data_IF_643852313700
#
_entry.id   IF_643852313700
#
_cell.length_a   1.000
_cell.length_b   1.000
_cell.length_c   1.000
_cell.angle_alpha   90.00
_cell.angle_beta   90.00
_cell.angle_gamma   90.00
#
_symmetry.space_group_name_H-M   'P 1'
#
loop_
_entity.id
_entity.type
_entity.pdbx_description
1 polymer ?
#
# COMPACT_ATOMS: atom_id res chain seq x y z
N UNK A 1 28.76 -7.95 19.43
CA UNK A 1 28.15 -6.57 19.41
C UNK A 1 27.70 -6.20 18.38
N UNK A 2 25.87 -6.16 18.62
CA UNK A 2 24.93 -5.80 17.85
C UNK A 2 25.23 -4.38 17.63
N UNK A 3 25.45 -4.04 16.15
CA UNK A 3 25.85 -2.99 15.75
C UNK A 3 24.36 -1.86 15.89
N UNK A 4 25.23 -1.04 17.20
CA UNK A 4 23.90 0.53 17.64
C UNK A 4 23.95 1.63 16.45
N UNK A 5 24.78 1.21 15.29
CA UNK A 5 24.50 2.15 13.84
C UNK A 5 22.86 1.97 13.51
N UNK A 6 22.81 0.47 13.24
CA UNK A 6 21.54 0.10 12.67
C UNK A 6 20.00 0.54 13.32
N UNK A 7 20.24 0.71 14.77
CA UNK A 7 19.12 1.04 15.70
C UNK A 7 19.05 2.73 16.09
N UNK A 8 20.22 3.33 15.54
CA UNK A 8 19.94 5.16 15.48
C UNK A 8 19.01 5.34 14.34
N UNK A 9 19.69 4.84 13.33
CA UNK A 9 19.01 5.42 11.75
C UNK A 9 17.96 4.94 11.84
N UNK A 10 17.52 4.07 12.42
CA UNK A 10 15.57 3.53 12.60
C UNK A 10 14.78 4.71 13.25
N UNK A 11 16.02 4.96 14.44
CA UNK A 11 15.10 5.88 15.33
C UNK A 11 15.21 7.29 14.65
N UNK A 12 16.00 7.40 13.93
CA UNK A 12 16.31 9.17 13.03
C UNK A 12 14.85 8.97 12.25
N UNK A 13 14.77 7.86 11.55
CA UNK A 13 13.70 8.00 10.59
C UNK A 13 11.99 8.38 10.93
N UNK A 14 11.81 7.41 12.50
CA UNK A 14 10.67 7.36 13.16
C UNK A 14 10.77 8.79 13.81
N UNK A 15 11.78 9.57 13.71
CA UNK A 15 11.32 11.08 14.19
C UNK A 15 11.03 12.35 13.58
N UNK A 16 11.48 11.42 12.33
CA UNK A 16 11.18 12.89 11.32
C UNK A 16 9.22 12.23 10.71
N UNK A 17 9.05 10.81 10.83
CA UNK A 17 7.74 10.70 10.24
C UNK A 17 6.38 11.16 11.55
N UNK A 18 7.17 10.86 12.77
CA UNK A 18 5.72 11.80 13.88
C UNK A 18 5.61 12.90 13.39
N UNK A 19 6.26 13.96 12.81
CA UNK A 19 6.01 15.05 13.16
C UNK A 19 5.20 15.67 11.43
N UNK A 20 5.73 14.41 10.43
CA UNK A 20 4.70 14.47 9.54
C UNK A 20 4.06 14.60 9.09
N UNK A 21 3.83 12.95 9.69
CA UNK A 21 2.20 12.28 9.59
C UNK A 21 0.98 12.77 10.65
N UNK A 22 1.33 13.87 11.30
CA UNK A 22 0.93 14.65 12.19
C UNK A 22 0.24 16.24 11.56
N UNK A 23 1.37 16.66 10.36
CA UNK A 23 1.06 17.41 9.64
C UNK A 23 0.49 17.64 8.26
N UNK A 24 0.48 16.13 7.79
CA UNK A 24 -0.57 15.47 6.43
C UNK A 24 -1.79 15.16 7.06
N UNK A 25 -1.92 14.87 8.05
CA UNK A 25 -3.04 14.64 8.38
C UNK A 25 -4.37 16.35 8.71
N UNK A 26 -3.70 16.82 8.79
CA UNK A 26 -4.16 18.16 9.58
C UNK A 26 -4.08 19.24 8.26
N UNK A 27 -3.31 18.82 6.87
CA UNK A 27 -3.61 19.50 5.99
C UNK A 27 -4.10 18.93 5.03
N UNK A 28 -4.60 18.16 5.34
CA UNK A 28 -5.62 16.97 4.14
C UNK A 28 -7.15 17.11 5.11
N UNK A 29 -7.44 17.96 6.29
CA UNK A 29 -8.16 18.56 6.86
C UNK A 29 -8.70 19.46 6.48
N UNK A 30 -7.89 20.51 6.65
CA UNK A 30 -7.98 21.80 6.34
C UNK A 30 -8.26 22.48 4.76
N UNK A 31 -8.52 21.75 3.91
CA UNK A 31 -8.50 22.17 2.43
C UNK A 31 -10.36 22.06 2.20
N UNK A 32 -10.47 23.70 2.09
CA UNK A 32 -11.81 23.65 1.68
C UNK A 32 -11.88 24.06 0.22
N UNK A 33 -12.35 22.80 -0.69
CA UNK A 33 -12.21 22.70 -2.24
C UNK A 33 -13.42 24.21 -2.58
N UNK A 34 -12.56 25.24 -2.84
CA UNK A 34 -13.57 26.54 -3.83
C UNK A 34 -13.05 27.53 -4.15
N UNK A 35 -12.34 27.98 -5.16
CA UNK A 35 -12.08 28.95 -5.63
C UNK A 35 -12.02 29.07 -6.98
N UNK A 36 -12.99 28.97 -7.87
CA UNK A 36 -13.41 29.12 -9.47
C UNK A 36 -13.02 30.31 -9.44
N UNK A 37 -12.36 30.94 -10.52
CA UNK A 37 -12.04 32.81 -10.73
C UNK A 37 -12.47 32.25 -12.22
N UNK A 38 -13.66 32.77 -12.59
CA UNK A 38 -13.96 32.88 -13.45
C UNK A 38 -13.04 34.51 -14.45
N UNK A 39 -13.13 34.37 -16.08
CA UNK A 39 -12.50 35.03 -16.78
C UNK A 39 -13.54 35.23 -18.07
N UNK A 40 -14.22 35.25 -18.56
CA UNK A 40 -15.28 35.82 -19.56
C UNK A 40 -14.54 36.30 -20.63
N UNK A 41 -14.22 36.00 -22.57
CA UNK A 41 -14.20 37.30 -23.21
C UNK A 41 -14.72 36.43 -24.53
N UNK A 42 -16.11 36.54 -25.07
CA UNK A 42 -16.40 36.63 -26.54
C UNK A 42 -16.00 36.40 -27.32
N UNK A 43 -15.84 35.72 -28.74
CA UNK A 43 -17.36 35.28 -29.38
C UNK A 43 -17.17 34.99 -31.12
N UNK A 44 -18.11 33.60 -31.20
CA UNK A 44 -18.42 33.71 -33.41
C UNK A 44 -18.73 32.89 -33.42
N UNK A 45 -19.85 32.22 -33.44
CA UNK A 45 -20.04 30.88 -34.37
C UNK A 45 -20.11 31.17 -35.59
N UNK A 46 -20.87 30.23 -36.56
CA UNK A 46 -21.20 29.11 -36.58
C UNK A 46 -21.42 28.35 -37.70
N UNK A 47 -21.70 27.03 -37.65
CA UNK A 47 -22.32 26.01 -38.52
C UNK A 47 -22.36 24.63 -38.17
N UNK A 48 -23.45 24.30 -39.01
CA UNK A 48 -24.53 23.44 -38.68
C UNK A 48 -23.91 21.79 -39.51
N UNK A 49 -24.95 20.61 -39.27
CA UNK A 49 -26.02 19.55 -39.46
C UNK A 49 -25.69 18.80 -38.29
N UNK A 50 -27.03 18.03 -37.67
CA UNK A 50 -27.85 17.46 -38.36
C UNK A 50 -27.62 15.76 -37.43
N UNK A 51 -27.84 15.11 -36.75
CA UNK A 51 -29.13 14.46 -37.14
C UNK A 51 -28.28 12.89 -37.44
N UNK A 52 -29.23 11.48 -36.62
CA UNK A 52 -30.51 11.59 -36.13
C UNK A 52 -30.52 9.44 -35.20
N UNK A 53 -31.45 9.29 -34.82
CA UNK A 53 -31.31 8.58 -33.64
C UNK A 53 -31.68 7.07 -33.80
N UNK A 54 -31.43 5.96 -32.85
CA UNK A 54 -32.51 5.18 -32.57
C UNK A 54 -32.59 3.99 -31.41
N UNK A 55 -32.98 4.23 -30.37
CA UNK A 55 -33.04 2.59 -29.35
C UNK A 55 -34.60 2.22 -29.73
N UNK A 56 -35.13 0.94 -29.44
CA UNK A 56 -35.04 0.64 -28.12
C UNK A 56 -34.36 -1.05 -28.08
N UNK A 57 -34.91 -2.36 -27.46
CA UNK A 57 -35.53 -2.12 -25.80
C UNK A 57 -34.73 -3.45 -25.20
N UNK A 58 -34.68 -3.83 -23.67
CA UNK A 58 -35.49 -4.84 -23.22
C UNK A 58 -35.42 -6.21 -23.55
N UNK A 59 -35.43 -6.91 -22.42
CA UNK A 59 -35.45 -7.27 -21.33
C UNK A 59 -35.28 -8.65 -20.79
N UNK A 60 -35.05 -9.10 -19.61
CA UNK A 60 -35.34 -10.67 -18.93
C UNK A 60 -34.00 -11.33 -18.65
N UNK A 61 -33.50 -11.57 -17.34
CA UNK A 61 -33.64 -12.21 -16.42
C UNK A 61 -34.42 -13.58 -16.67
N UNK A 62 -34.32 -14.70 -15.68
CA UNK A 62 -33.69 -15.00 -14.42
C UNK A 62 -32.95 -16.92 -14.34
N UNK A 63 -32.51 -16.76 -13.20
CA UNK A 63 -32.37 -18.43 -12.06
C UNK A 63 -32.02 -19.52 -13.11
N UNK A 64 -31.71 -20.63 -11.79
CA UNK A 64 -31.77 -20.73 -10.52
C UNK A 64 -30.28 -21.48 -10.30
N UNK A 65 -29.97 -21.56 -9.18
CA UNK A 65 -30.05 -22.98 -8.10
C UNK A 65 -29.06 -24.08 -8.77
N UNK A 66 -28.75 -24.76 -7.90
CA UNK A 66 -28.43 -25.30 -6.56
C UNK A 66 -27.13 -26.21 -6.31
N UNK A 67 -25.94 -26.12 -5.13
CA UNK A 67 -25.95 -27.23 -4.55
C UNK A 67 -24.84 -27.97 -4.85
N UNK A 68 -23.52 -27.97 -3.67
CA UNK A 68 -22.42 -29.06 -3.39
C UNK A 68 -23.06 -30.29 -2.55
N UNK A 69 -22.33 -31.11 -1.79
CA UNK A 69 -21.67 -31.76 -2.46
C UNK A 69 -21.54 -32.96 -1.84
N UNK A 70 -20.67 -34.51 -1.39
CA UNK A 70 -19.94 -34.15 -0.55
C UNK A 70 -18.60 -35.11 -0.60
N UNK A 71 -17.53 -34.75 0.25
CA UNK A 71 -16.52 -35.13 1.64
C UNK A 71 -16.08 -36.48 0.73
N UNK A 72 -14.85 -36.47 1.54
CA UNK A 72 -14.12 -37.36 2.66
C UNK A 72 -12.56 -37.28 1.63
N UNK A 73 -11.37 -36.58 2.76
CA UNK A 73 -10.49 -37.01 3.96
C UNK A 73 -9.57 -38.29 3.12
N UNK A 74 -8.26 -37.51 3.40
CA UNK A 74 -7.17 -38.58 2.85
C UNK A 74 -6.02 -37.80 3.07
N UNK A 75 -5.05 -37.42 4.35
CA UNK A 75 -4.01 -37.05 4.27
C UNK A 75 -2.98 -38.19 5.47
N UNK A 76 -1.78 -38.56 4.98
CA UNK A 76 -1.04 -37.69 4.01
C UNK A 76 -0.07 -38.23 3.22
N UNK A 77 0.50 -37.72 2.10
CA UNK A 77 1.53 -38.89 1.17
C UNK A 77 2.41 -37.80 0.73
N UNK A 78 3.60 -37.79 1.44
CA UNK A 78 4.70 -37.19 0.74
C UNK A 78 4.90 -37.80 -0.64
N UNK A 79 5.03 -36.70 -2.18
CA UNK A 79 5.82 -37.06 -3.18
C UNK A 79 7.30 -36.97 -3.31
N UNK A 80 7.60 -37.80 -3.52
CA UNK A 80 9.26 -38.40 -4.48
C UNK A 80 8.88 -37.26 -5.70
N UNK A 81 10.07 -36.74 -6.22
CA UNK A 81 10.23 -36.75 -7.04
C UNK A 81 9.64 -36.68 -8.21
N UNK A 82 9.23 -35.57 -9.40
CA UNK A 82 8.80 -35.92 -10.54
C UNK A 82 9.86 -34.96 -11.06
N UNK A 83 11.18 -36.03 -12.13
CA UNK A 83 11.59 -35.47 -12.95
C UNK A 83 10.83 -35.30 -14.38
N UNK A 84 11.07 -33.83 -14.93
CA UNK A 84 10.98 -33.68 -16.63
C UNK A 84 10.79 -32.16 -16.77
N UNK A 85 11.32 -31.12 -17.30
CA UNK A 85 12.73 -31.58 -18.48
C UNK A 85 13.26 -29.81 -18.59
N UNK A 86 14.84 -30.26 -19.16
CA UNK A 86 15.45 -29.14 -19.85
C UNK A 86 16.67 -28.17 -19.04
N UNK A 87 17.01 -28.64 -17.58
CA UNK A 87 18.04 -28.14 -16.80
C UNK A 87 18.95 -28.74 -17.49
N UNK A 88 20.13 -27.54 -18.46
CA UNK A 88 21.50 -27.91 -18.78
C UNK A 88 22.17 -28.23 -17.25
N UNK A 89 22.75 -28.88 -17.41
CA UNK A 89 23.33 -29.57 -16.07
C UNK A 89 24.74 -28.49 -15.89
N UNK A 90 25.19 -27.91 -15.09
CA UNK A 90 26.08 -26.90 -14.41
C UNK A 90 27.44 -27.39 -15.62
N UNK A 91 27.77 -26.57 -16.80
CA UNK A 91 28.75 -26.47 -17.39
C UNK A 91 30.00 -26.18 -16.48
N UNK A 92 31.08 -26.53 -16.00
CA UNK A 92 32.16 -26.50 -15.36
C UNK A 92 32.22 -24.98 -14.81
N UNK A 93 32.40 -24.54 -13.49
CA UNK A 93 32.67 -23.31 -13.32
C UNK A 93 33.57 -22.46 -14.15
N UNK A 94 33.17 -21.30 -14.72
CA UNK A 94 33.57 -20.45 -15.47
C UNK A 94 34.53 -19.71 -14.54
N UNK A 95 35.86 -19.98 -14.39
CA UNK A 95 36.67 -19.48 -12.98
C UNK A 95 38.06 -18.28 -14.13
N UNK A 96 38.35 -17.84 -14.36
CA UNK A 96 39.45 -16.94 -14.80
C UNK A 96 40.40 -16.95 -13.24
N UNK A 97 41.38 -17.90 -13.28
CA UNK A 97 42.69 -18.11 -12.86
C UNK A 97 43.90 -17.11 -13.15
N UNK A 98 44.47 -16.64 -12.00
CA UNK A 98 45.80 -16.11 -12.17
C UNK A 98 46.30 -16.40 -13.38
N UNK A 99 47.31 -15.58 -14.34
CA UNK A 99 48.17 -16.35 -15.47
C UNK A 99 49.83 -16.58 -15.15
N UNK A 100 49.94 -15.65 -14.13
CA UNK A 100 51.24 -15.37 -13.17
C UNK A 100 51.52 -15.34 -11.38
N UNK A 101 51.90 -16.34 -10.87
CA UNK A 101 51.81 -16.03 -9.61
C UNK A 101 52.25 -14.45 -9.35
N UNK A 102 51.64 -13.89 -8.17
CA UNK A 102 51.50 -12.30 -8.33
C UNK A 102 50.36 -11.46 -8.87
N UNK A 103 49.84 -11.99 -9.85
CA UNK A 103 48.42 -11.33 -10.37
C UNK A 103 47.13 -11.09 -10.40
N UNK A 104 47.14 -9.90 -9.16
CA UNK A 104 45.58 -9.69 -8.58
C UNK A 104 44.53 -10.06 -9.79
N UNK A 105 43.38 -10.77 -8.98
CA UNK A 105 42.46 -11.26 -10.01
C UNK A 105 41.33 -10.88 -9.46
N UNK A 106 40.31 -10.11 -10.13
CA UNK A 106 39.01 -10.16 -8.98
C UNK A 106 38.11 -10.93 -8.55
N UNK A 107 37.95 -11.11 -7.34
CA UNK A 107 37.07 -12.01 -6.70
C UNK A 107 36.06 -12.45 -7.63
N UNK A 108 35.43 -11.58 -7.90
CA UNK A 108 34.10 -12.43 -8.49
C UNK A 108 34.62 -12.83 -9.87
N UNK A 109 35.75 -13.00 -10.66
CA UNK A 109 36.36 -13.68 -11.72
C UNK A 109 36.31 -15.09 -11.70
N UNK A 110 37.36 -15.36 -10.23
CA UNK A 110 37.53 -16.50 -9.67
C UNK A 110 36.39 -17.75 -9.00
N UNK A 111 35.43 -16.91 -8.78
CA UNK A 111 34.45 -17.52 -7.69
C UNK A 111 33.19 -18.08 -8.99
N UNK A 112 32.67 -19.79 -8.68
CA UNK A 112 31.94 -20.47 -9.59
C UNK A 112 30.17 -19.29 -8.97
N UNK A 113 29.54 -19.37 -10.46
CA UNK A 113 28.08 -18.98 -9.55
C UNK A 113 27.34 -19.99 -8.48
N UNK A 114 27.54 -20.85 -8.34
CA UNK A 114 27.02 -21.64 -7.25
C UNK A 114 27.20 -20.64 -5.73
N UNK A 115 28.49 -20.38 -5.93
CA UNK A 115 29.22 -20.01 -4.61
C UNK A 115 28.47 -18.37 -4.40
N UNK A 116 28.31 -18.04 -5.86
CA UNK A 116 27.86 -16.32 -5.62
C UNK A 116 26.54 -16.88 -5.22
N UNK A 117 25.52 -17.31 -5.64
CA UNK A 117 24.05 -17.65 -5.35
C UNK A 117 24.42 -18.28 -3.77
N UNK A 118 24.91 -19.28 -3.03
CA UNK A 118 25.13 -19.35 -1.73
C UNK A 118 25.63 -18.01 -1.15
N UNK A 119 26.51 -17.90 -1.61
CA UNK A 119 26.37 -15.81 -1.06
C UNK A 119 25.26 -15.28 -0.99
N UNK A 120 24.43 -14.90 -1.76
CA UNK A 120 23.15 -14.27 -1.80
C UNK A 120 22.24 -14.88 -1.18
N UNK A 121 22.39 -16.54 -0.26
CA UNK A 121 21.16 -17.20 0.26
C UNK A 121 21.53 -16.76 1.65
N UNK A 122 22.89 -16.59 2.08
CA UNK A 122 23.19 -16.89 3.38
C UNK A 122 23.08 -15.12 3.71
N UNK A 123 22.90 -14.19 2.45
CA UNK A 123 22.90 -12.80 2.93
C UNK A 123 21.05 -12.70 2.78
N UNK A 124 20.03 -13.33 2.57
CA UNK A 124 18.92 -13.35 2.54
C UNK A 124 18.92 -14.01 3.91
N UNK A 125 19.06 -14.88 4.53
CA UNK A 125 18.59 -15.59 5.87
C UNK A 125 19.52 -14.74 7.18
N UNK A 126 20.37 -13.96 6.57
CA UNK A 126 20.55 -12.59 7.33
C UNK A 126 19.57 -11.65 7.43
N UNK A 127 19.10 -11.24 6.26
CA UNK A 127 18.02 -9.85 5.71
C UNK A 127 16.82 -10.67 6.82
N UNK A 128 16.42 -11.65 6.58
CA UNK A 128 15.54 -12.11 7.63
C UNK A 128 15.40 -12.48 8.57
N UNK A 129 16.32 -12.49 9.58
CA UNK A 129 16.60 -12.41 11.12
C UNK A 129 16.61 -10.86 11.26
N UNK A 130 17.05 -9.79 10.58
CA UNK A 130 17.08 -8.87 10.45
C UNK A 130 15.96 -7.65 10.51
N UNK A 131 14.64 -8.46 9.54
CA UNK A 131 13.34 -8.17 9.20
C UNK A 131 12.16 -8.73 10.64
N UNK A 132 13.10 -9.65 11.65
CA UNK A 132 12.38 -9.90 12.79
C UNK A 132 12.34 -8.80 13.81
N UNK A 133 13.41 -8.07 13.77
CA UNK A 133 13.81 -6.50 14.67
C UNK A 133 12.89 -5.74 14.26
N UNK A 134 12.78 -5.45 12.99
CA UNK A 134 12.21 -4.44 12.44
C UNK A 134 10.67 -4.26 12.15
N UNK A 135 10.21 -5.67 12.22
CA UNK A 135 8.83 -6.04 12.11
C UNK A 135 8.25 -5.87 13.60
N UNK A 136 9.28 -5.56 14.74
CA UNK A 136 8.85 -5.21 15.97
C UNK A 136 8.54 -3.79 16.07
N UNK A 137 9.57 -2.79 15.78
CA UNK A 137 9.68 -1.90 15.41
C UNK A 137 8.09 -0.99 14.43
N UNK A 138 7.87 -1.42 13.83
CA UNK A 138 6.71 -1.63 12.62
C UNK A 138 5.36 -1.76 13.70
N UNK A 139 5.62 -2.70 14.36
CA UNK A 139 3.96 -2.92 15.60
C UNK A 139 3.99 -2.24 16.79
N UNK A 140 5.27 -1.62 17.03
CA UNK A 140 5.30 -0.54 17.85
C UNK A 140 4.85 0.71 17.58
N UNK A 141 5.45 0.92 15.95
CA UNK A 141 4.64 2.16 15.34
C UNK A 141 3.14 2.45 14.77
N UNK A 142 2.90 1.18 14.66
CA UNK A 142 1.26 1.29 14.74
C UNK A 142 0.70 0.82 15.67
N UNK A 143 0.52 0.87 16.92
CA UNK A 143 0.74 0.46 18.82
C UNK A 143 0.71 2.31 19.05
N UNK A 144 1.83 2.57 18.38
CA UNK A 144 1.64 4.32 18.96
C UNK A 144 0.91 5.32 18.13
N UNK A 145 0.55 4.75 17.04
CA UNK A 145 -0.61 5.25 16.10
C UNK A 145 -1.90 5.42 16.28
N UNK A 146 -2.54 4.46 17.00
CA UNK A 146 -3.46 3.86 17.58
C UNK A 146 -3.93 4.53 19.06
N UNK A 147 -3.30 4.81 19.73
CA UNK A 147 -3.21 5.44 21.15
C UNK A 147 -2.86 6.26 21.00
N UNK A 148 -1.87 7.49 19.83
CA UNK A 148 -2.18 8.69 19.41
C UNK A 148 -3.79 9.36 18.57
N UNK A 149 -4.77 8.42 18.31
CA UNK A 149 -6.01 8.28 18.05
C UNK A 149 -7.33 9.49 18.95
N UNK A 150 -6.70 9.24 20.30
CA UNK A 150 -7.56 9.28 21.46
C UNK A 150 -8.32 10.87 21.15
N UNK A 151 -7.40 11.76 21.13
CA UNK A 151 -7.79 13.55 21.11
C UNK A 151 -8.05 13.75 19.65
N UNK A 152 -7.93 12.76 18.67
CA UNK A 152 -8.40 12.88 17.07
C UNK A 152 -10.04 12.52 17.14
N UNK A 153 -10.04 11.67 17.72
CA UNK A 153 -11.74 10.87 17.40
C UNK A 153 -12.43 12.17 18.35
N UNK A 154 -11.82 12.52 19.69
CA UNK A 154 -13.00 13.37 20.80
C UNK A 154 -13.21 14.62 19.59
N UNK A 155 -12.28 15.23 18.77
CA UNK A 155 -12.33 16.45 17.87
C UNK A 155 -12.87 15.94 17.44
N UNK A 156 -13.59 14.61 16.08
CA UNK A 156 -14.06 14.58 15.24
C UNK A 156 -15.50 14.42 15.40
N UNK A 157 -16.05 14.07 16.88
CA UNK A 157 -17.54 13.78 17.31
C UNK A 157 -17.93 15.70 17.80
N UNK A 158 -17.00 16.03 17.93
CA UNK A 158 -17.23 17.92 18.38
C UNK A 158 -17.18 18.68 16.63
N UNK A 159 -16.52 18.07 16.26
CA UNK A 159 -16.50 19.07 14.80
C UNK A 159 -18.22 18.12 13.98
N UNK A 160 -17.97 16.81 14.44
CA UNK A 160 -19.65 16.28 13.54
C UNK A 160 -20.77 16.67 14.41
N UNK A 161 -21.01 16.66 15.83
CA UNK A 161 -22.14 17.95 16.40
C UNK A 161 -22.34 18.87 15.82
N UNK A 162 -21.54 19.58 16.03
CA UNK A 162 -21.22 21.42 15.34
C UNK A 162 -22.07 21.56 13.91
N UNK A 163 -21.23 20.39 13.11
CA UNK A 163 -21.49 20.28 11.75
C UNK A 163 -22.90 19.98 11.59
N UNK A 164 -23.48 19.14 12.06
CA UNK A 164 -25.15 18.60 12.42
C UNK A 164 -26.34 19.59 13.02
N UNK A 165 -25.93 19.97 14.16
CA UNK A 165 -26.59 21.30 14.67
C UNK A 165 -26.85 22.53 13.72
N UNK A 166 -25.96 22.46 13.23
CA UNK A 166 -26.23 23.43 12.33
C UNK A 166 -26.26 23.51 10.86
N UNK A 167 -27.29 22.86 10.65
CA UNK A 167 -27.27 22.34 8.95
C UNK A 167 -28.04 23.66 8.27
N UNK A 168 -27.17 23.45 7.02
CA UNK A 168 -27.17 24.92 6.09
C UNK A 168 -27.51 24.87 4.91
N UNK A 169 -27.27 25.73 3.51
CA UNK A 169 -27.90 25.41 2.53
C UNK A 169 -26.29 24.67 2.28
N UNK A 170 -25.12 24.68 2.29
CA UNK A 170 -23.74 24.21 2.26
C UNK A 170 -23.68 23.08 2.35
N UNK A 171 -24.66 22.59 3.60
CA UNK A 171 -24.53 20.87 3.63
C UNK A 171 -25.57 20.55 2.48
N UNK A 172 -26.43 20.81 2.13
CA UNK A 172 -27.62 20.32 1.02
C UNK A 172 -26.76 20.12 -0.02
N UNK A 173 -25.77 21.33 -0.74
CA UNK A 173 -24.82 20.69 -1.69
C UNK A 173 -24.26 20.34 -1.44
N UNK A 174 -23.29 19.65 -0.64
CA UNK A 174 -22.08 18.91 0.26
C UNK A 174 -22.77 17.57 -0.39
N UNK A 175 -24.08 16.95 0.90
CA UNK A 175 -24.81 15.80 0.80
C UNK A 175 -25.64 15.66 -1.16
N UNK A 176 -25.81 16.35 -1.53
CA UNK A 176 -26.86 16.57 -2.76
C UNK A 176 -27.86 16.32 -2.26
N UNK A 177 -28.40 16.54 -0.97
CA UNK A 177 -30.09 16.86 -0.47
C UNK A 177 -30.37 18.23 -1.21
N UNK A 178 -31.97 18.16 -0.86
CA UNK A 178 -32.94 19.33 -1.13
C UNK A 178 -33.86 19.67 0.43
N UNK A 179 -32.92 19.23 1.60
CA UNK A 179 -33.97 18.89 2.41
C UNK A 179 -34.29 20.05 2.95
N UNK A 180 -33.58 21.53 3.19
CA UNK A 180 -34.44 22.85 3.34
C UNK A 180 -35.37 23.39 2.15
N UNK A 181 -35.09 23.07 1.05
CA UNK A 181 -36.03 23.09 -0.11
C UNK A 181 -37.30 22.81 0.33
N UNK A 182 -37.16 21.06 0.55
CA UNK A 182 -38.73 20.24 0.83
C UNK A 182 -38.84 20.25 2.05
N UNK A 183 -38.40 21.11 3.25
CA UNK A 183 -38.33 21.17 4.74
C UNK A 183 -39.72 21.86 5.04
N UNK A 184 -39.59 23.02 3.99
CA UNK A 184 -40.98 24.74 4.21
C UNK A 184 -42.10 23.78 4.42
N UNK A 185 -42.63 22.46 3.75
CA UNK A 185 -43.70 22.02 4.10
C UNK A 185 -43.96 20.73 5.06
N UNK A 186 -42.78 20.75 5.79
CA UNK A 186 -42.30 19.87 6.64
C UNK A 186 -43.20 19.52 8.11
N UNK A 187 -44.32 18.73 8.11
CA UNK A 187 -44.64 18.28 9.50
C UNK A 187 -43.36 17.62 10.14
N UNK A 188 -43.65 17.14 12.20
CA UNK A 188 -42.89 16.81 12.91
C UNK A 188 -42.35 15.62 12.57
N UNK A 189 -43.30 14.63 12.01
CA UNK A 189 -43.07 13.13 11.43
C UNK A 189 -42.19 13.01 10.66
N UNK A 190 -42.28 13.26 9.21
CA UNK A 190 -41.25 14.14 8.28
C UNK A 190 -39.44 14.16 8.95
N UNK A 191 -39.22 15.17 9.58
CA UNK A 191 -38.39 15.71 10.48
C UNK A 191 -37.87 14.33 11.07
N UNK A 192 -38.88 13.57 12.00
CA UNK A 192 -38.37 12.69 12.96
C UNK A 192 -37.94 11.33 11.58
N UNK A 193 -38.39 11.36 10.64
CA UNK A 193 -37.90 10.01 9.67
C UNK A 193 -36.56 10.58 8.99
N UNK A 194 -36.27 11.89 8.30
CA UNK A 194 -35.07 12.34 7.73
C UNK A 194 -34.23 11.95 8.50
N UNK A 195 -34.24 12.22 10.23
CA UNK A 195 -33.55 12.50 10.93
C UNK A 195 -33.09 10.99 11.15
N UNK A 196 -33.72 9.72 11.44
CA UNK A 196 -33.49 8.69 11.88
C UNK A 196 -33.62 7.37 10.16
N UNK A 197 -33.09 8.23 9.27
CA UNK A 197 -33.44 7.38 8.17
C UNK A 197 -31.36 8.32 7.62
N UNK A 198 -31.78 9.44 6.75
CA UNK A 198 -31.03 10.04 5.65
C UNK A 198 -30.00 10.61 6.57
N UNK A 199 -29.88 11.39 7.78
CA UNK A 199 -28.89 12.09 8.62
C UNK A 199 -28.33 11.13 8.98
N UNK A 200 -28.67 9.89 9.79
CA UNK A 200 -28.03 8.97 10.55
C UNK A 200 -26.88 8.22 9.19
N UNK A 201 -27.50 8.30 7.78
CA UNK A 201 -26.73 7.37 6.96
C UNK A 201 -26.01 8.36 6.41
N UNK A 202 -26.06 9.77 6.49
CA UNK A 202 -24.87 10.92 6.45
C UNK A 202 -24.09 10.84 7.33
N UNK A 203 -24.05 10.81 8.88
CA UNK A 203 -23.17 10.73 9.36
C UNK A 203 -22.30 9.43 9.90
N UNK A 204 -22.68 8.35 9.38
CA UNK A 204 -22.20 7.15 9.20
C UNK A 204 -21.15 6.99 8.00
N UNK A 205 -21.91 7.29 6.99
CA UNK A 205 -20.43 7.63 5.94
C UNK A 205 -19.49 8.71 6.14
N UNK A 206 -19.60 9.56 6.56
CA UNK A 206 -18.84 10.51 6.92
C UNK A 206 -17.20 9.98 7.82
N UNK A 207 -18.61 9.45 9.30
CA UNK A 207 -17.65 8.07 9.67
C UNK A 207 -16.93 6.97 9.34
N UNK A 208 -17.31 6.66 8.43
CA UNK A 208 -16.33 5.79 7.57
C UNK A 208 -15.13 6.14 6.92
N UNK A 209 -15.82 7.50 6.11
CA UNK A 209 -14.89 8.00 5.23
C UNK A 209 -13.37 8.61 5.82
N UNK A 210 -13.93 9.02 7.64
CA UNK A 210 -12.37 9.11 8.33
C UNK A 210 -11.93 7.85 9.00
N UNK A 211 -12.32 7.20 9.33
CA UNK A 211 -12.03 5.73 9.58
C UNK A 211 -11.01 5.00 8.20
N UNK A 212 -11.74 5.19 7.10
CA UNK A 212 -11.11 5.02 6.20
C UNK A 212 -9.98 5.71 5.55
N UNK A 213 -9.97 6.89 5.61
CA UNK A 213 -9.08 7.70 5.60
C UNK A 213 -7.61 7.35 6.62
N UNK A 214 -7.83 7.41 8.11
CA UNK A 214 -6.84 7.12 8.76
C UNK A 214 -6.39 5.59 8.50
N UNK A 215 -7.15 4.69 8.14
CA UNK A 215 -7.07 3.08 7.65
C UNK A 215 -5.75 3.61 6.54
N UNK A 216 -5.87 3.94 5.84
CA UNK A 216 -5.02 4.62 4.49
C UNK A 216 -3.49 5.08 4.99
N UNK A 217 -4.15 6.21 5.65
CA UNK A 217 -2.43 7.01 6.34
C UNK A 217 -1.88 6.07 6.73
N UNK A 218 -2.22 4.98 7.93
CA UNK A 218 -1.82 4.17 8.66
C UNK A 218 -0.62 2.87 7.56
N UNK A 219 -1.40 2.36 6.62
CA UNK A 219 -1.29 1.45 5.42
C UNK A 219 -0.51 2.27 4.50
N UNK A 220 -0.42 3.56 4.76
CA UNK A 220 0.42 4.13 3.48
C UNK A 220 2.24 4.42 3.96
N UNK A 221 1.99 4.94 6.01
CA UNK A 221 3.43 4.91 6.47
C UNK A 221 3.71 3.44 6.45
N UNK A 222 3.05 2.51 6.84
CA UNK A 222 3.92 1.69 7.30
C UNK A 222 4.52 0.50 5.94
N UNK A 223 4.04 1.03 4.62
CA UNK A 223 4.27 0.73 3.45
C UNK A 223 5.47 1.53 3.05
N UNK A 224 5.81 2.84 3.34
CA UNK A 224 7.22 3.80 3.19
C UNK A 224 7.84 3.11 4.11
N UNK A 225 7.53 2.69 4.93
CA UNK A 225 9.13 2.28 6.02
C UNK A 225 9.28 1.01 5.44
N UNK A 226 8.44 0.06 5.09
CA UNK A 226 8.66 -1.14 4.62
C UNK A 226 9.88 -1.14 3.36
N UNK A 227 9.21 -0.22 2.25
CA UNK A 227 10.00 -0.10 0.89
C UNK A 227 11.40 0.69 1.30
N UNK A 228 11.53 1.79 2.86
CA UNK A 228 13.11 2.14 2.84
C UNK A 228 13.40 1.29 3.10
N UNK A 229 13.05 0.02 4.01
CA UNK A 229 14.12 -0.92 4.58
C UNK A 229 14.45 -1.92 3.45
N UNK A 230 13.17 -2.32 2.67
CA UNK A 230 14.00 -2.98 1.22
C UNK A 230 15.26 -2.68 0.84
N UNK A 231 14.73 -1.37 0.27
CA UNK A 231 15.87 -0.22 -0.47
C UNK A 231 17.28 -0.59 0.24
N UNK A 232 17.14 -0.04 1.87
CA UNK A 232 18.23 -0.06 2.71
C UNK A 232 19.09 -1.43 2.42
N UNK A 233 18.41 -2.78 2.84
CA UNK A 233 18.55 -3.85 2.86
C UNK A 233 19.31 -4.29 1.23
N UNK A 234 18.93 -3.95 0.21
CA UNK A 234 19.39 -4.01 -1.22
C UNK A 234 20.24 -3.38 -1.44
N UNK A 235 21.00 -2.14 -0.69
CA UNK A 235 22.04 -1.34 -1.07
C UNK A 235 22.59 -1.92 -0.22
N UNK A 236 22.26 -2.64 0.98
CA UNK A 236 23.60 -3.05 1.87
C UNK A 236 24.21 -4.64 0.98
N UNK A 237 23.53 -5.18 0.53
CA UNK A 237 23.46 -6.32 -0.40
C UNK A 237 24.59 -6.40 -1.52
N UNK A 238 23.90 -4.84 -2.30
CA UNK A 238 24.89 -4.30 -3.68
C UNK A 238 26.22 -3.89 -3.71
N UNK A 239 26.30 -3.27 -2.37
CA UNK A 239 27.83 -3.20 -1.89
C UNK A 239 28.98 -3.71 -1.42
N UNK A 240 28.18 -5.24 -1.55
CA UNK A 240 29.53 -6.17 -1.19
C UNK A 240 30.46 -6.30 -2.27
N UNK A 241 31.76 -6.11 -1.95
CA UNK A 241 33.02 -5.63 -2.60
C UNK A 241 32.98 -6.37 -3.58
N UNK A 242 32.89 -7.74 -3.77
CA UNK A 242 33.09 -8.80 -5.20
C UNK A 242 31.42 -8.58 -5.96
N UNK A 243 30.61 -8.56 -5.76
CA UNK A 243 29.22 -7.80 -6.13
C UNK A 243 29.33 -6.24 -7.02
N UNK A 244 29.78 -5.68 -6.04
CA UNK A 244 29.76 -4.74 -6.93
C UNK A 244 30.48 -3.85 -7.62
N UNK A 245 31.93 -4.98 -7.73
CA UNK A 245 33.26 -5.23 -8.77
C UNK A 245 32.53 -5.79 -10.09
N UNK A 246 32.04 -6.94 -9.76
CA UNK A 246 31.07 -7.66 -10.68
C UNK A 246 30.03 -6.27 -11.74
N UNK A 247 28.83 -6.03 -10.70
CA UNK A 247 27.88 -5.39 -11.64
C UNK A 247 28.31 -3.81 -12.17
N UNK A 248 29.69 -3.50 -11.83
CA UNK A 248 29.51 -2.02 -12.28
C UNK A 248 30.29 -2.57 -13.48
N UNK A 249 31.28 -3.70 -13.55
CA UNK A 249 31.44 -4.19 -14.66
C UNK A 249 31.32 -4.38 -15.98
N UNK A 250 29.91 -5.52 -15.49
CA UNK A 250 29.25 -6.08 -16.91
C UNK A 250 28.06 -4.55 -17.01
N UNK A 251 27.45 -4.12 -15.96
CA UNK A 251 26.88 -2.42 -16.52
C UNK A 251 28.31 -1.75 -17.31
N UNK A 252 29.08 -1.42 -17.17
CA UNK A 252 29.44 -0.81 -17.81
C UNK A 252 30.01 -1.40 -19.07
N UNK A 253 30.12 -2.72 -19.21
CA UNK A 253 30.35 -3.18 -20.42
C UNK A 253 29.13 -3.35 -21.46
N UNK A 254 27.87 -3.57 -20.85
CA UNK A 254 26.88 -3.64 -21.20
C UNK A 254 26.39 -1.96 -21.98
N UNK A 255 27.20 -1.24 -21.29
CA UNK A 255 26.45 0.18 -21.56
C UNK A 255 27.33 0.88 -23.15
N UNK A 256 28.80 0.23 -22.91
CA UNK A 256 29.69 0.63 -23.93
C UNK A 256 29.27 -0.32 -25.78
N UNK A 257 29.02 -1.24 -25.03
CA UNK A 257 29.03 -2.58 -25.80
C UNK A 257 27.55 -3.01 -26.42
N UNK A 258 26.81 -2.65 -26.83
CA UNK A 258 25.28 -3.17 -26.92
C UNK A 258 25.34 -4.14 -27.59
N UNK A 259 26.34 -4.76 -28.44
CA UNK A 259 26.23 -5.30 -29.44
C UNK A 259 27.21 -6.77 -29.33
N UNK A 260 26.94 -7.26 -27.59
CA UNK A 260 27.91 -7.97 -27.30
C UNK A 260 28.00 -9.54 -28.07
N UNK A 261 27.67 -10.18 -29.04
CA UNK A 261 27.63 -11.25 -29.68
C UNK A 261 28.27 -10.74 -31.04
N UNK A 262 28.76 -9.13 -31.38
CA UNK A 262 29.54 -9.30 -32.30
C UNK A 262 31.06 -9.20 -32.01
N UNK A 263 31.34 -8.69 -30.19
CA UNK A 263 32.56 -8.49 -29.92
C UNK A 263 33.32 -9.82 -29.97
N UNK A 264 34.19 -10.19 -30.58
CA UNK A 264 35.68 -11.07 -30.14
C UNK A 264 36.10 -11.78 -28.64
N UNK A 265 35.60 -11.74 -27.71
CA UNK A 265 35.59 -11.64 -26.81
C UNK A 265 36.05 -13.44 -26.46
N UNK A 266 37.12 -13.95 -25.70
CA UNK A 266 37.31 -15.39 -24.70
C UNK A 266 35.68 -16.07 -24.93
N UNK A 267 36.02 -17.39 -24.82
CA UNK A 267 34.76 -17.84 -24.57
C UNK A 267 34.64 -17.73 -22.81
N UNK A 268 35.20 -17.88 -21.93
CA UNK A 268 35.70 -17.42 -20.88
C UNK A 268 34.98 -16.93 -20.43
N UNK A 269 35.12 -15.80 -21.05
CA UNK A 269 34.34 -14.09 -20.74
C UNK A 269 32.80 -14.37 -21.05
N UNK A 270 32.31 -14.48 -22.00
CA UNK A 270 31.06 -14.96 -22.40
C UNK A 270 30.50 -15.68 -21.28
N UNK A 271 30.96 -16.80 -21.14
CA UNK A 271 30.51 -17.37 -19.44
C UNK A 271 30.09 -16.88 -18.29
N UNK A 272 31.23 -16.19 -18.16
CA UNK A 272 31.15 -15.10 -17.24
C UNK A 272 29.91 -14.00 -16.92
N UNK A 273 29.74 -14.02 -18.30
CA UNK A 273 28.60 -12.25 -18.62
C UNK A 273 27.42 -13.20 -18.57
N UNK A 274 26.96 -14.41 -18.62
CA UNK A 274 26.22 -15.41 -18.64
C UNK A 274 25.67 -15.77 -17.09
N UNK A 275 26.66 -16.09 -16.29
CA UNK A 275 26.50 -16.59 -15.16
C UNK A 275 26.13 -15.08 -14.28
N UNK A 276 26.64 -14.09 -14.57
CA UNK A 276 26.21 -12.75 -14.23
C UNK A 276 24.44 -12.30 -14.74
N UNK A 277 24.43 -12.66 -15.81
CA UNK A 277 22.51 -12.49 -15.88
C UNK A 277 22.26 -13.70 -15.19
N UNK A 278 22.26 -14.65 -15.33
CA UNK A 278 21.66 -15.90 -14.26
C UNK A 278 21.41 -15.59 -12.89
N UNK A 279 22.71 -15.24 -12.09
CA UNK A 279 22.71 -14.51 -11.16
C UNK A 279 21.76 -13.33 -10.56
N UNK A 280 21.66 -12.35 -11.48
CA UNK A 280 20.94 -11.50 -11.12
C UNK A 280 19.67 -11.60 -11.40
N UNK A 281 18.79 -12.37 -12.15
CA UNK A 281 17.83 -13.23 -12.21
C UNK A 281 17.20 -13.63 -11.21
N UNK A 282 18.11 -14.97 -10.79
CA UNK A 282 17.81 -16.13 -9.82
C UNK A 282 17.63 -14.96 -8.31
N UNK A 283 18.54 -13.85 -8.08
CA UNK A 283 18.56 -12.93 -6.82
C UNK A 283 17.50 -12.45 -6.90
N UNK A 284 16.88 -11.83 -8.11
CA UNK A 284 15.80 -10.83 -7.97
C UNK A 284 14.89 -11.70 -7.42
N UNK A 285 14.73 -12.43 -8.57
CA UNK A 285 13.59 -13.82 -8.22
C UNK A 285 13.13 -14.44 -6.98
N UNK A 286 14.99 -14.83 -6.17
CA UNK A 286 14.34 -14.49 -4.70
C UNK A 286 13.61 -13.44 -3.55
N UNK A 287 14.75 -12.59 -3.96
CA UNK A 287 14.22 -11.36 -3.17
C UNK A 287 13.06 -11.03 -3.28
N UNK A 288 12.37 -11.31 -4.42
CA UNK A 288 10.74 -10.87 -4.24
C UNK A 288 9.76 -11.89 -4.28
N UNK A 289 9.89 -13.35 -4.21
CA UNK A 289 9.46 -14.35 -3.55
C UNK A 289 8.97 -13.76 -2.06
N UNK A 290 10.65 -13.41 -1.09
CA UNK A 290 10.61 -13.32 0.03
C UNK A 290 9.91 -12.17 0.28
N UNK A 291 10.18 -10.78 -0.10
CA UNK A 291 9.52 -9.59 -0.44
C UNK A 291 7.83 -9.62 -0.17
N UNK A 292 7.17 -10.38 -1.27
CA UNK A 292 6.14 -10.89 -1.69
C UNK A 292 5.16 -11.81 -0.09
N UNK A 293 6.01 -12.66 0.15
CA UNK A 293 5.29 -13.33 1.08
C UNK A 293 5.47 -12.06 2.62
N UNK A 294 6.28 -12.03 2.69
CA UNK A 294 6.16 -10.71 3.84
C UNK A 294 4.71 -9.94 4.06
N UNK A 295 5.10 -9.08 2.72
CA UNK A 295 3.48 -8.10 2.06
C UNK A 295 2.54 -8.63 2.21
N UNK A 296 2.39 -9.95 1.82
CA UNK A 296 0.81 -10.54 1.55
C UNK A 296 0.59 -11.31 3.41
N UNK A 297 1.81 -10.88 4.57
CA UNK A 297 1.23 -11.76 5.77
C UNK A 297 1.37 -11.03 6.72
N UNK A 298 1.95 -9.92 6.65
CA UNK A 298 2.28 -9.20 7.80
C UNK A 298 1.73 -7.29 7.11
N UNK A 299 2.59 -6.50 6.27
CA UNK A 299 2.34 -5.82 6.14
C UNK A 299 1.56 -4.87 5.36
N UNK A 300 0.24 -5.49 4.89
CA UNK A 300 -0.84 -5.27 4.24
C UNK A 300 -2.09 -5.61 5.13
N UNK A 301 -1.94 -6.47 5.70
CA UNK A 301 -3.17 -7.02 6.61
C UNK A 301 -3.10 -6.57 7.90
N UNK A 302 -4.37 -5.91 8.39
CA UNK A 302 -4.68 -5.65 9.88
C UNK A 302 -4.45 -6.03 10.19
N UNK A 303 -3.91 -5.76 11.84
CA UNK A 303 -3.28 -6.39 12.65
C UNK A 303 -4.70 -6.11 14.03
N UNK A 304 -4.27 -7.00 14.92
CA UNK A 304 -5.44 -6.90 15.40
C UNK A 304 -5.58 -6.27 16.54
N UNK A 305 -4.32 -5.37 17.18
CA UNK A 305 -4.67 -4.12 17.54
C UNK A 305 -6.01 -2.70 17.04
N UNK A 306 -5.42 -2.74 15.70
CA UNK A 306 -6.25 -1.97 14.64
C UNK A 306 -7.80 -2.84 14.90
N UNK A 307 -7.76 -3.73 14.45
CA UNK A 307 -9.13 -4.27 14.57
C UNK A 307 -10.41 -4.28 15.36
N UNK A 308 -9.32 -4.34 16.82
CA UNK A 308 -10.18 -4.28 17.96
C UNK A 308 -10.09 -2.85 18.30
N UNK A 309 -9.41 -1.75 18.03
CA UNK A 309 -9.75 -0.45 18.11
C UNK A 309 -11.10 0.45 16.99
N UNK A 310 -11.13 -0.20 15.54
CA UNK A 310 -11.85 -0.24 15.05
C UNK A 310 -13.30 -0.49 15.62
N UNK A 311 -13.49 -1.83 16.01
CA UNK A 311 -14.45 -2.21 16.46
C UNK A 311 -15.02 -1.32 17.92
N UNK A 312 -13.98 -1.26 18.59
CA UNK A 312 -14.45 -0.54 19.45
C UNK A 312 -15.03 1.01 19.22
N UNK A 313 -14.15 1.22 18.16
CA UNK A 313 -14.65 2.80 18.26
C UNK A 313 -16.13 3.13 17.59
N UNK A 314 -16.66 1.97 16.52
CA UNK A 314 -17.96 1.49 15.92
C UNK A 314 -18.49 1.47 16.98
N UNK A 315 -18.39 0.80 17.80
CA UNK A 315 -19.56 0.64 19.00
C UNK A 315 -19.87 2.18 19.78
N UNK A 316 -18.64 2.56 20.12
CA UNK A 316 -18.52 4.08 20.58
C UNK A 316 -19.38 4.93 19.67
N UNK A 317 -18.88 5.16 18.68
CA UNK A 317 -19.81 5.94 17.07
C UNK A 317 -21.69 5.37 17.39
N UNK A 318 -21.62 3.98 17.08
CA UNK A 318 -22.90 3.59 17.27
C UNK A 318 -23.91 4.29 17.89
N UNK A 319 -23.46 3.75 19.31
CA UNK A 319 -24.14 4.53 20.55
C UNK A 319 -23.93 6.18 20.59
N UNK A 320 -23.05 6.66 20.42
CA UNK A 320 -23.29 8.74 20.38
C UNK A 320 -23.85 9.03 18.98
N UNK A 321 -24.56 8.44 18.07
CA UNK A 321 -25.29 8.76 16.79
C UNK A 321 -26.82 8.40 17.45
N UNK A 322 -26.72 7.58 17.85
CA UNK A 322 -28.26 6.98 18.40
C UNK A 322 -28.72 8.81 19.76
N UNK A 323 -27.83 8.58 20.61
CA UNK A 323 -27.78 9.38 21.43
C UNK A 323 -28.00 11.23 20.77
N UNK A 324 -27.70 11.48 19.67
CA UNK A 324 -26.74 12.61 19.42
C UNK A 324 -28.40 12.52 18.49
N UNK A 325 -29.02 11.72 17.28
CA UNK A 325 -29.78 12.35 16.73
C UNK A 325 -31.39 12.28 17.44
N UNK A 326 -31.40 11.33 18.71
CA UNK A 326 -32.76 11.82 19.37
C UNK A 326 -32.58 12.87 20.55
N UNK A 327 -31.44 13.32 20.42
CA UNK A 327 -31.10 14.98 21.28
C UNK A 327 -32.09 16.10 20.05
N UNK A 328 -31.49 15.84 18.69
CA UNK A 328 -31.91 16.50 17.86
C UNK A 328 -33.64 16.71 17.94
N UNK A 329 -34.03 15.44 17.91
CA UNK A 329 -35.19 15.24 17.93
C UNK A 329 -35.96 15.73 18.49
N UNK A 330 -35.75 15.28 20.04
CA UNK A 330 -36.19 15.93 21.35
C UNK A 330 -36.11 17.42 21.47
N UNK A 331 -35.35 18.20 20.72
CA UNK A 331 -35.15 19.50 20.86
C UNK A 331 -35.87 20.38 19.82
N UNK A 332 -36.14 19.27 19.00
CA UNK A 332 -36.60 19.72 17.78
C UNK A 332 -35.81 20.51 16.57
N UNK A 333 -34.51 20.41 17.20
CA UNK A 333 -33.18 21.03 16.42
C UNK A 333 -33.67 22.07 15.02
N UNK A 334 -34.24 21.01 14.04
CA UNK A 334 -35.02 21.83 12.63
C UNK A 334 -35.33 22.86 12.42
N UNK A 335 -36.23 23.65 13.97
CA UNK A 335 -36.71 24.55 13.95
C UNK A 335 -36.24 25.92 13.85
N UNK A 336 -34.33 25.51 14.08
CA UNK A 336 -33.33 26.32 14.05
C UNK A 336 -32.32 26.67 12.36
N UNK A 337 -32.91 25.45 11.54
CA UNK A 337 -32.59 25.00 10.48
C UNK A 337 -32.78 25.69 9.46
N UNK A 338 -34.45 26.05 9.37
CA UNK A 338 -34.96 26.42 8.63
C UNK A 338 -35.59 27.73 8.77
#
# INVERSE_FOLDING_TARGET
MVSSVSIAVLLLSSALLNNSLVDAAQKSAAKPKGAVATKAAKAKGPAAKAASAKKPAATKKPAGDKADPPKKQGTPASPAASASQGGKKPKAAAIITATKPNEYVEEWRVKPLEWKLNEFSKWLKKAEEDWKDFHVVLEDERTKWVENMGDIEKGWFENAEKKWSNYNQRLDMEYKSNILKKAKEWKEAQWKEWINKSLKKYITNDFQKWMDGHQNNLNAAVGLNWETWKKQKMFECNSIGWRLKEDKHWIRWTFFSPNIDDIPVPKEYKELYENWKIRTKAEKDQWKEWTDRIESRVIFKDTPAWTKWKNEKTAAFNKWLVAFTNNLIAQKKWTKWV
#
